data_IF_426266287074
#
_entry.id   IF_426266287074
#
_cell.length_a   1.000
_cell.length_b   1.000
_cell.length_c   1.000
_cell.angle_alpha   90.00
_cell.angle_beta   90.00
_cell.angle_gamma   90.00
#
_symmetry.space_group_name_H-M   'P 1'
#
loop_
_entity.id
_entity.type
_entity.pdbx_description
1 polymer ?
#
# COMPACT_ATOMS: atom_id res chain seq x y z
N UNK A 1 4.96 -10.72 18.08
CA UNK A 1 5.06 -9.84 19.06
C UNK A 1 3.93 -9.84 20.40
N UNK A 2 3.83 -9.87 21.61
CA UNK A 2 3.31 -9.74 22.71
C UNK A 2 1.77 -9.80 22.43
N UNK A 3 1.40 -8.86 21.63
CA UNK A 3 0.11 -8.62 21.45
C UNK A 3 -0.45 -9.54 20.47
N UNK A 4 0.24 -10.55 19.48
CA UNK A 4 -0.43 -11.40 18.48
C UNK A 4 -0.31 -12.53 19.76
N UNK A 5 0.39 -12.20 20.80
CA UNK A 5 0.26 -13.95 21.61
C UNK A 5 -1.18 -13.42 22.45
N UNK A 6 -1.35 -12.68 23.05
CA UNK A 6 -2.41 -12.17 23.69
C UNK A 6 -4.03 -12.14 22.95
N UNK A 7 -3.71 -12.14 21.77
CA UNK A 7 -4.80 -12.09 21.26
C UNK A 7 -5.25 -13.59 20.67
N UNK A 8 -4.15 -14.26 20.45
CA UNK A 8 -4.21 -15.70 19.98
C UNK A 8 -4.72 -16.63 21.06
N UNK A 9 -4.05 -16.04 22.39
CA UNK A 9 -4.70 -17.02 23.96
C UNK A 9 -6.62 -16.60 23.83
N UNK A 10 -6.59 -15.27 23.47
CA UNK A 10 -7.90 -14.92 23.68
C UNK A 10 -8.70 -15.26 22.58
N UNK A 11 -8.64 -15.85 21.36
CA UNK A 11 -9.40 -16.47 20.48
C UNK A 11 -9.32 -17.99 20.71
N UNK A 12 -8.03 -18.81 21.03
CA UNK A 12 -7.84 -20.00 21.11
C UNK A 12 -8.65 -20.67 22.79
N UNK A 13 -8.82 -19.62 23.83
CA UNK A 13 -9.24 -19.96 24.64
C UNK A 13 -10.99 -19.78 24.85
N UNK A 14 -11.66 -19.28 23.23
CA UNK A 14 -13.04 -18.78 23.44
C UNK A 14 -13.28 -17.39 24.19
N UNK A 15 -12.10 -16.69 24.69
CA UNK A 15 -12.72 -16.00 25.86
C UNK A 15 -13.73 -14.17 24.67
N UNK A 16 -13.66 -14.61 23.83
CA UNK A 16 -13.33 -12.96 23.15
C UNK A 16 -15.41 -13.47 22.24
N UNK A 17 -16.27 -12.50 23.39
CA UNK A 17 -17.55 -12.78 23.05
C UNK A 17 -18.31 -11.99 21.47
N UNK A 18 -17.54 -10.61 21.79
CA UNK A 18 -17.92 -9.24 21.15
C UNK A 18 -16.47 -8.72 21.36
N UNK A 19 -16.51 -7.89 19.57
CA UNK A 19 -15.45 -6.91 19.48
C UNK A 19 -16.58 -5.49 18.70
N UNK A 20 -17.17 -4.25 19.30
CA UNK A 20 -17.83 -3.12 18.83
C UNK A 20 -17.06 -2.25 18.61
N UNK A 21 -17.13 -1.91 17.32
CA UNK A 21 -16.21 -0.64 16.97
C UNK A 21 -17.09 0.26 17.11
N UNK A 22 -16.24 1.11 17.27
CA UNK A 22 -17.39 2.82 18.09
C UNK A 22 -16.44 3.92 16.83
N UNK A 23 -17.56 5.03 16.88
CA UNK A 23 -17.21 6.50 16.23
C UNK A 23 -15.87 6.92 16.56
N UNK A 24 -15.69 7.36 15.85
CA UNK A 24 -14.06 8.28 15.89
C UNK A 24 -15.15 9.93 17.02
N UNK A 25 -13.72 10.32 17.00
CA UNK A 25 -13.95 11.91 18.03
C UNK A 25 -14.93 11.37 18.93
N UNK A 26 -15.24 10.63 19.61
CA UNK A 26 -15.97 10.25 20.97
C UNK A 26 -14.77 10.78 22.26
N UNK A 27 -13.70 11.22 22.43
CA UNK A 27 -12.70 11.12 23.46
C UNK A 27 -12.28 12.46 23.39
N UNK A 28 -12.00 13.38 24.02
CA UNK A 28 -11.29 14.61 24.40
C UNK A 28 -9.92 15.02 23.81
N UNK A 29 -9.08 14.25 23.75
CA UNK A 29 -7.73 14.04 23.26
C UNK A 29 -7.46 13.10 21.64
N UNK A 30 -8.54 12.31 21.04
CA UNK A 30 -7.85 11.54 20.49
C UNK A 30 -8.84 11.44 18.93
N UNK A 31 -8.94 11.65 17.92
CA UNK A 31 -9.46 11.44 17.18
C UNK A 31 -9.85 9.77 16.04
N UNK A 32 -9.12 9.25 16.87
CA UNK A 32 -9.16 7.61 16.72
C UNK A 32 -9.73 6.69 16.51
N UNK A 33 -10.22 5.70 15.73
CA UNK A 33 -11.83 4.70 16.26
C UNK A 33 -11.06 3.94 17.32
N UNK A 34 -11.56 3.45 18.28
CA UNK A 34 -11.63 2.69 19.69
C UNK A 34 -12.89 1.85 19.42
N UNK A 35 -12.58 0.27 20.07
CA UNK A 35 -13.19 -0.48 20.17
C UNK A 35 -13.74 -0.96 21.38
N UNK A 36 -14.21 -1.72 21.81
CA UNK A 36 -14.66 -1.98 22.81
C UNK A 36 -14.93 -4.08 22.68
N UNK A 37 -14.02 -4.19 23.62
CA UNK A 37 -13.66 -5.74 23.98
C UNK A 37 -14.93 -6.32 24.62
N UNK A 38 -15.38 -7.16 24.65
CA UNK A 38 -16.43 -8.16 25.41
C UNK A 38 -15.77 -9.46 25.63
N UNK A 39 -15.58 -9.73 26.45
CA UNK A 39 -14.86 -10.81 27.05
C UNK A 39 -15.46 -11.87 28.26
N UNK A 40 -15.76 -12.89 27.79
CA UNK A 40 -16.18 -13.56 29.02
C UNK A 40 -15.36 -15.02 29.44
N UNK A 41 -15.48 -15.86 30.36
CA UNK A 41 -14.78 -17.11 30.59
C UNK A 41 -16.24 -17.97 30.68
N UNK A 42 -17.23 -17.52 30.29
CA UNK A 42 -18.92 -18.43 30.79
C UNK A 42 -19.45 -17.94 29.56
N UNK A 43 -19.17 -18.26 28.12
CA UNK A 43 -20.29 -17.44 26.94
C UNK A 43 -21.10 -18.37 27.07
N UNK A 44 -22.78 -17.97 26.64
CA UNK A 44 -23.23 -18.69 26.29
C UNK A 44 -23.53 -19.55 25.51
N UNK A 45 -24.26 -21.40 25.48
CA UNK A 45 -24.09 -22.16 24.61
C UNK A 45 -24.31 -21.63 22.68
N UNK A 46 -25.00 -20.62 22.75
CA UNK A 46 -24.80 -20.04 21.56
C UNK A 46 -24.33 -18.99 20.77
N UNK A 47 -22.99 -18.95 21.77
CA UNK A 47 -22.29 -17.82 21.32
C UNK A 47 -20.97 -18.43 21.42
N UNK A 48 -20.49 -20.10 22.12
CA UNK A 48 -19.71 -20.85 22.19
C UNK A 48 -19.04 -20.62 20.98
N UNK A 49 -17.12 -20.58 20.80
CA UNK A 49 -16.70 -21.02 19.83
C UNK A 49 -16.98 -19.65 18.67
N UNK A 50 -17.77 -18.54 19.07
CA UNK A 50 -17.98 -17.51 17.87
C UNK A 50 -17.39 -16.16 18.38
N UNK A 51 -17.42 -15.27 17.96
CA UNK A 51 -17.15 -14.01 17.66
C UNK A 51 -17.76 -12.87 17.09
N UNK A 52 -18.80 -12.22 17.59
CA UNK A 52 -19.71 -11.37 17.36
C UNK A 52 -19.09 -10.16 16.92
N UNK A 53 -18.79 -9.38 15.65
CA UNK A 53 -18.26 -8.01 15.06
C UNK A 53 -19.62 -7.24 15.23
N UNK A 54 -19.37 -6.11 15.83
CA UNK A 54 -20.36 -4.93 16.03
C UNK A 54 -19.90 -3.62 15.36
N UNK A 55 -20.28 -3.36 14.20
CA UNK A 55 -19.97 -1.44 13.37
C UNK A 55 -21.03 -0.95 14.10
N UNK A 56 -20.73 0.21 15.62
CA UNK A 56 -20.98 1.07 15.79
C UNK A 56 -20.68 1.80 15.25
N UNK A 57 -19.61 2.61 14.38
CA UNK A 57 -19.19 3.76 13.93
C UNK A 57 -19.28 4.58 13.26
N UNK A 58 -21.28 4.50 13.05
CA UNK A 58 -21.89 5.41 11.93
C UNK A 58 -23.10 5.56 12.90
N UNK A 59 -23.22 5.14 14.24
CA UNK A 59 -24.20 5.14 15.35
C UNK A 59 -23.82 5.90 16.62
N UNK A 60 -24.00 7.32 16.12
CA UNK A 60 -23.81 8.51 17.10
C UNK A 60 -24.52 9.91 16.81
N UNK A 61 -24.29 11.09 17.58
CA UNK A 61 -24.93 12.12 17.70
C UNK A 61 -23.67 12.86 17.67
N UNK A 62 -23.65 13.98 16.80
CA UNK A 62 -23.21 15.26 17.09
C UNK A 62 -23.15 15.96 17.85
N UNK A 63 -22.04 16.62 18.80
CA UNK A 63 -22.40 17.46 19.46
C UNK A 63 -22.36 19.03 18.79
N UNK A 64 -22.98 19.95 19.58
CA UNK A 64 -23.09 21.12 18.79
C UNK A 64 -22.54 22.18 19.26
N UNK A 65 -21.66 22.16 19.65
CA UNK A 65 -20.19 22.70 20.22
C UNK A 65 -19.07 21.37 20.71
N UNK A 66 -17.80 21.85 19.75
CA UNK A 66 -16.60 20.44 19.90
C UNK A 66 -15.66 20.93 21.51
N UNK A 67 -15.64 19.82 22.16
CA UNK A 67 -14.78 19.82 23.30
C UNK A 67 -13.53 18.89 22.90
N UNK A 68 -12.71 19.65 22.59
CA UNK A 68 -11.29 19.57 22.33
C UNK A 68 -11.45 18.49 21.21
N UNK A 69 -10.75 17.83 21.04
CA UNK A 69 -11.26 16.87 19.81
C UNK A 69 -12.47 15.90 19.98
N UNK A 70 -12.98 15.87 20.82
CA UNK A 70 -14.45 15.18 20.77
C UNK A 70 -15.63 16.31 19.95
N UNK A 71 -16.34 15.42 18.94
CA UNK A 71 -17.32 16.08 18.31
C UNK A 71 -18.38 14.91 18.37
N UNK A 72 -18.41 13.97 18.88
CA UNK A 72 -19.42 12.81 18.87
C UNK A 72 -19.77 12.58 20.01
N UNK A 73 -20.87 11.80 20.25
CA UNK A 73 -21.67 11.88 21.26
C UNK A 73 -22.34 10.07 21.06
N UNK A 74 -22.34 9.23 22.06
CA UNK A 74 -23.29 8.21 21.87
C UNK A 74 -24.28 8.42 22.75
N UNK A 75 -25.81 8.73 22.07
CA UNK A 75 -26.60 9.62 23.06
C UNK A 75 -27.15 7.62 23.95
N UNK A 76 -28.05 7.83 25.07
CA UNK A 76 -29.01 7.08 25.66
C UNK A 76 -29.87 6.03 24.60
N UNK A 77 -30.43 6.67 23.16
CA UNK A 77 -31.14 5.87 22.07
C UNK A 77 -30.08 4.79 21.62
N UNK A 78 -28.46 5.22 21.19
CA UNK A 78 -27.65 4.95 20.74
C UNK A 78 -26.98 3.59 21.38
N UNK A 79 -27.16 3.99 22.19
CA UNK A 79 -26.69 2.82 23.33
C UNK A 79 -27.39 1.94 23.57
N UNK A 80 -28.85 1.88 23.39
CA UNK A 80 -29.70 0.76 23.59
C UNK A 80 -29.33 0.16 22.31
N UNK A 81 -29.63 0.99 21.45
CA UNK A 81 -29.16 0.43 19.85
C UNK A 81 -28.15 -0.78 19.70
N UNK A 82 -26.81 -0.02 19.79
CA UNK A 82 -25.50 -0.78 20.77
C UNK A 82 -25.83 -2.30 21.62
N UNK A 83 -26.85 -1.86 22.29
CA UNK A 83 -27.12 -3.22 23.08
C UNK A 83 -27.82 -4.00 22.65
N UNK A 84 -28.78 -3.78 21.86
CA UNK A 84 -29.57 -4.56 21.06
C UNK A 84 -29.28 -5.42 19.97
N UNK A 85 -28.24 -4.73 19.55
CA UNK A 85 -27.48 -5.36 18.19
C UNK A 85 -26.32 -7.03 18.84
N UNK A 86 -26.06 -6.34 20.09
CA UNK A 86 -25.19 -7.06 20.82
C UNK A 86 -26.64 -8.41 21.59
N UNK A 87 -27.01 -8.05 22.32
CA UNK A 87 -28.25 -8.98 22.55
C UNK A 87 -28.81 -10.23 21.73
N UNK A 88 -29.11 -9.53 20.91
CA UNK A 88 -30.23 -10.01 19.56
C UNK A 88 -29.15 -11.09 19.04
N UNK A 89 -27.57 -11.26 18.55
CA UNK A 89 -26.70 -11.92 18.01
C UNK A 89 -27.57 -12.55 16.86
N UNK A 90 -27.35 -11.84 16.33
CA UNK A 90 -28.21 -11.73 14.38
C UNK A 90 -26.78 -11.13 13.61
N UNK A 91 -26.96 -11.83 12.23
CA UNK A 91 -26.23 -11.16 11.16
C UNK A 91 -26.92 -10.34 10.59
N UNK A 92 -26.74 -9.12 10.01
CA UNK A 92 -27.32 -7.78 9.91
C UNK A 92 -26.34 -7.00 9.33
N UNK A 93 -26.94 -5.56 8.98
CA UNK A 93 -25.76 -4.63 8.40
C UNK A 93 -24.59 -4.22 9.51
N UNK A 94 -25.42 -4.42 11.00
CA UNK A 94 -23.79 -3.61 11.60
C UNK A 94 -23.89 -4.95 12.54
N UNK A 95 -24.07 -5.96 12.31
CA UNK A 95 -23.49 -7.16 13.09
C UNK A 95 -23.28 -8.59 12.30
N UNK A 96 -21.83 -9.11 12.18
CA UNK A 96 -21.78 -10.19 11.95
C UNK A 96 -21.14 -11.12 12.96
N UNK A 97 -21.57 -12.53 12.45
CA UNK A 97 -20.91 -13.76 13.76
C UNK A 97 -19.56 -14.42 13.14
N UNK A 98 -19.02 -14.52 13.65
CA UNK A 98 -17.60 -15.33 12.73
C UNK A 98 -17.30 -16.70 13.85
N UNK A 99 -16.74 -17.78 12.99
CA UNK A 99 -16.25 -18.67 14.14
C UNK A 99 -15.12 -18.23 14.30
N UNK A 100 -14.70 -18.80 15.65
CA UNK A 100 -13.07 -18.33 16.31
C UNK A 100 -11.93 -18.76 15.08
N UNK A 101 -12.45 -19.55 14.22
CA UNK A 101 -11.16 -20.27 13.34
C UNK A 101 -11.25 -19.36 12.29
N UNK A 102 -12.12 -18.54 11.77
CA UNK A 102 -11.72 -17.59 10.83
C UNK A 102 -10.88 -16.54 11.32
N UNK A 103 -10.62 -16.64 12.55
CA UNK A 103 -9.47 -15.50 13.01
C UNK A 103 -8.08 -16.30 13.01
N UNK A 104 -8.21 -17.43 12.65
CA UNK A 104 -7.05 -18.39 12.89
C UNK A 104 -6.40 -18.74 11.39
N UNK A 105 -5.42 -18.19 10.82
CA UNK A 105 -4.86 -18.23 9.67
C UNK A 105 -3.88 -18.32 9.51
N UNK A 106 -2.78 -19.16 8.42
CA UNK A 106 -1.27 -18.74 8.19
C UNK A 106 -0.94 -17.88 7.00
N UNK A 107 -0.51 -17.03 7.15
CA UNK A 107 0.21 -16.28 5.73
C UNK A 107 1.19 -16.64 5.31
N UNK A 108 1.12 -17.05 4.23
CA UNK A 108 2.51 -17.33 3.24
C UNK A 108 2.67 -16.09 2.22
N UNK A 109 4.32 -16.01 2.74
CA UNK A 109 4.91 -15.06 1.50
C UNK A 109 5.21 -16.21 0.75
N UNK A 110 4.22 -16.13 -0.60
CA UNK A 110 4.75 -16.75 -1.92
C UNK A 110 5.77 -15.79 -3.07
N UNK A 111 6.94 -16.13 -2.67
CA UNK A 111 8.54 -15.06 -3.37
C UNK A 111 8.36 -16.12 -4.82
N UNK A 112 8.08 -15.52 -5.67
CA UNK A 112 8.31 -15.68 -7.30
C UNK A 112 10.02 -15.30 -7.87
N UNK A 113 10.87 -16.23 -7.97
CA UNK A 113 12.26 -15.68 -8.50
C UNK A 113 12.12 -14.42 -9.45
N UNK A 114 12.52 -12.96 -9.41
CA UNK A 114 12.49 -12.29 -10.46
C UNK A 114 13.31 -12.99 -12.10
N UNK A 115 11.96 -13.48 -12.53
CA UNK A 115 12.41 -13.89 -14.20
C UNK A 115 13.01 -12.22 -15.00
N UNK A 116 13.91 -12.69 -15.07
CA UNK A 116 14.81 -11.28 -15.61
C UNK A 116 14.87 -11.78 -17.29
N UNK A 117 14.07 -11.30 -17.97
CA UNK A 117 14.17 -11.88 -19.32
C UNK A 117 14.86 -10.53 -20.05
N UNK A 118 16.40 -11.44 -20.21
CA UNK A 118 17.27 -10.45 -21.40
C UNK A 118 16.73 -10.51 -22.79
N UNK A 119 15.81 -9.57 -23.60
CA UNK A 119 15.60 -9.69 -24.69
C UNK A 119 16.53 -7.83 -25.37
N UNK A 120 16.87 -8.25 -26.66
CA UNK A 120 17.59 -7.05 -26.84
C UNK A 120 15.92 -6.57 -28.39
N UNK A 121 15.46 -5.43 -27.50
CA UNK A 121 14.15 -5.14 -28.60
C UNK A 121 14.25 -3.90 -29.12
N UNK A 122 14.01 -3.36 -30.25
CA UNK A 122 13.68 -2.09 -30.99
C UNK A 122 13.10 -0.86 -29.65
N UNK A 123 12.11 -0.99 -29.07
CA UNK A 123 11.96 -0.25 -27.79
C UNK A 123 13.09 -0.29 -26.79
N UNK A 124 14.30 -1.27 -26.36
CA UNK A 124 14.62 -1.26 -25.69
C UNK A 124 15.88 -0.59 -26.09
N UNK A 125 16.65 -0.57 -27.18
CA UNK A 125 16.97 0.38 -28.04
C UNK A 125 16.98 1.45 -27.96
N UNK A 126 15.81 1.93 -27.95
CA UNK A 126 15.39 3.36 -27.99
C UNK A 126 15.27 4.21 -26.62
N UNK A 127 14.96 3.02 -25.51
CA UNK A 127 15.62 3.58 -24.22
C UNK A 127 16.86 4.03 -24.14
N UNK A 128 17.49 2.64 -24.71
CA UNK A 128 19.20 3.10 -24.32
C UNK A 128 20.25 4.33 -25.09
N UNK A 129 19.45 4.63 -26.30
CA UNK A 129 19.75 5.59 -26.68
C UNK A 129 19.80 6.97 -25.81
N UNK A 130 17.85 7.10 -25.50
CA UNK A 130 17.82 8.40 -24.35
C UNK A 130 18.84 8.39 -23.27
N UNK A 131 19.77 7.08 -22.67
CA UNK A 131 20.57 7.04 -21.74
C UNK A 131 21.82 7.89 -21.28
N UNK A 132 21.85 8.74 -20.05
CA UNK A 132 23.01 9.38 -19.97
C UNK A 132 24.08 8.42 -20.46
N UNK A 133 24.31 7.32 -20.01
CA UNK A 133 25.68 6.68 -20.83
C UNK A 133 26.19 6.98 -22.09
N UNK A 134 24.76 6.50 -23.22
CA UNK A 134 25.36 7.02 -24.38
C UNK A 134 25.11 8.36 -24.96
N UNK A 135 24.51 9.09 -24.69
CA UNK A 135 24.32 10.83 -24.90
C UNK A 135 25.41 11.36 -24.48
N UNK A 136 26.48 10.85 -23.28
CA UNK A 136 27.41 11.13 -23.54
C UNK A 136 28.98 10.71 -24.46
N UNK A 137 28.70 9.55 -24.89
CA UNK A 137 29.56 9.39 -26.10
C UNK A 137 29.33 10.47 -26.90
N UNK A 138 28.04 10.27 -27.37
CA UNK A 138 27.55 11.29 -28.63
C UNK A 138 25.98 11.66 -28.68
N UNK A 139 25.62 12.69 -28.85
CA UNK A 139 24.87 13.09 -28.74
C UNK A 139 24.36 14.24 -29.75
N UNK A 140 23.47 13.98 -30.55
CA UNK A 140 23.44 14.13 -32.05
C UNK A 140 22.76 15.42 -32.33
N UNK A 141 21.31 15.92 -31.30
CA UNK A 141 21.04 17.43 -30.94
C UNK A 141 22.07 18.39 -30.43
N UNK A 142 23.09 17.74 -29.39
CA UNK A 142 24.23 18.85 -29.06
C UNK A 142 24.95 19.12 -30.30
N UNK A 143 25.58 18.06 -30.94
CA UNK A 143 26.77 17.93 -32.12
C UNK A 143 25.60 19.33 -33.36
N UNK A 144 24.57 18.97 -33.52
CA UNK A 144 24.01 19.67 -34.28
C UNK A 144 23.79 21.26 -33.92
N UNK A 145 23.42 21.53 -32.36
CA UNK A 145 23.48 23.03 -32.11
C UNK A 145 25.16 23.44 -32.26
N UNK A 146 25.74 22.69 -31.89
CA UNK A 146 27.18 23.25 -31.79
C UNK A 146 27.73 23.31 -33.44
N UNK A 147 27.66 22.83 -33.96
CA UNK A 147 27.73 22.99 -35.57
C UNK A 147 27.41 24.22 -35.94
N UNK A 148 26.31 24.28 -35.84
CA UNK A 148 25.25 25.61 -36.48
C UNK A 148 25.39 26.77 -35.66
N UNK A 149 26.20 26.70 -34.59
CA UNK A 149 26.80 28.18 -33.77
C UNK A 149 27.65 28.98 -34.59
N UNK A 150 27.30 30.35 -34.45
CA UNK A 150 28.14 31.16 -35.23
C UNK A 150 29.80 31.27 -34.56
N UNK A 151 29.71 31.04 -33.42
CA UNK A 151 30.94 31.54 -32.41
C UNK A 151 30.83 30.17 -31.24
N UNK A 152 31.85 29.18 -31.34
CA UNK A 152 32.10 28.48 -29.94
C UNK A 152 32.72 28.91 -29.13
N UNK A 153 32.95 28.77 -27.96
CA UNK A 153 33.71 28.56 -26.71
C UNK A 153 35.35 27.68 -27.13
N UNK A 154 36.36 27.75 -26.52
CA UNK A 154 37.04 26.90 -26.46
C UNK A 154 36.30 25.52 -25.47
N UNK A 155 36.03 25.32 -24.65
CA UNK A 155 35.03 24.41 -24.19
C UNK A 155 33.99 23.89 -25.16
N UNK A 156 33.13 24.46 -26.09
CA UNK A 156 32.54 23.44 -26.51
C UNK A 156 33.07 23.01 -27.87
N UNK A 157 33.97 23.75 -28.84
CA UNK A 157 35.32 23.51 -29.67
C UNK A 157 35.63 21.91 -28.88
N UNK A 158 36.03 21.92 -28.01
CA UNK A 158 36.70 20.76 -27.17
C UNK A 158 35.80 19.87 -26.89
N UNK A 159 34.33 19.72 -26.64
CA UNK A 159 33.26 18.99 -26.25
C UNK A 159 32.93 18.08 -27.77
N UNK A 160 32.88 18.91 -28.94
CA UNK A 160 32.39 18.86 -30.04
C UNK A 160 33.50 17.56 -30.82
N UNK A 161 34.64 18.14 -30.39
CA UNK A 161 35.96 16.96 -31.18
C UNK A 161 35.61 16.05 -30.11
N UNK A 162 35.17 16.25 -29.00
CA UNK A 162 35.07 14.54 -27.89
C UNK A 162 34.21 13.50 -28.64
N UNK A 163 32.77 14.48 -29.49
CA UNK A 163 32.05 13.49 -29.59
C UNK A 163 32.59 13.29 -30.89
N UNK A 164 32.86 13.97 -31.87
CA UNK A 164 33.39 13.41 -33.47
C UNK A 164 33.99 12.67 -33.12
N UNK A 165 35.38 12.38 -32.23
CA UNK A 165 35.84 11.30 -31.60
C UNK A 165 35.10 9.82 -31.01
N UNK A 166 34.00 10.11 -30.63
CA UNK A 166 33.60 8.68 -29.51
C UNK A 166 32.80 8.24 -30.80
N UNK A 167 32.31 9.35 -31.91
CA UNK A 167 31.16 8.54 -32.52
C UNK A 167 31.36 7.31 -33.17
N UNK A 168 32.69 6.81 -34.07
CA UNK A 168 32.61 5.50 -34.16
C UNK A 168 32.17 4.56 -33.53
N UNK A 169 32.82 4.60 -31.86
CA UNK A 169 32.57 3.65 -31.22
C UNK A 169 31.32 3.81 -30.80
N UNK A 170 30.66 4.83 -30.39
CA UNK A 170 29.23 5.04 -30.17
C UNK A 170 27.98 4.30 -31.86
N UNK A 171 28.45 4.18 -32.61
CA UNK A 171 27.80 3.96 -34.11
C UNK A 171 28.03 2.55 -33.97
N UNK A 172 29.44 2.11 -33.37
CA UNK A 172 29.86 0.37 -33.60
C UNK A 172 28.48 -0.39 -32.43
N UNK A 173 28.71 0.60 -31.53
CA UNK A 173 27.83 -0.39 -29.94
C UNK A 173 26.51 -0.04 -30.81
N UNK A 174 25.60 1.19 -31.16
CA UNK A 174 24.54 0.71 -31.84
C UNK A 174 24.14 0.00 -32.93
N UNK A 175 25.20 -0.72 -33.90
CA UNK A 175 24.93 -1.49 -34.84
C UNK A 175 25.13 -3.03 -33.98
N UNK A 176 25.94 -3.09 -32.77
CA UNK A 176 26.19 -4.39 -32.13
C UNK A 176 24.61 -4.63 -32.08
N UNK A 177 23.94 -3.82 -31.16
CA UNK A 177 23.03 -3.44 -30.36
C UNK A 177 21.49 -4.12 -31.54
N UNK A 178 21.77 -3.36 -32.62
CA UNK A 178 20.18 -3.48 -33.47
C UNK A 178 20.62 -4.97 -34.05
N UNK A 179 22.33 -5.60 -34.35
CA UNK A 179 22.07 -6.77 -35.30
C UNK A 179 21.95 -8.33 -33.79
N UNK A 180 22.03 -7.71 -32.46
CA UNK A 180 21.47 -9.00 -31.57
C UNK A 180 19.64 -8.50 -31.35
N UNK A 181 19.14 -7.81 -31.96
CA UNK A 181 17.79 -8.20 -31.68
C UNK A 181 17.88 -9.37 -31.74
N UNK A 182 16.84 -10.22 -30.70
CA UNK A 182 16.33 -11.22 -30.49
C UNK A 182 14.97 -10.87 -29.51
N UNK A 183 13.87 -12.56 -30.31
CA UNK A 183 12.84 -12.53 -29.51
C UNK A 183 13.17 -13.87 -28.56
N UNK A 184 13.94 -13.90 -27.38
CA UNK A 184 14.22 -14.58 -26.56
C UNK A 184 12.96 -14.46 -25.69
N UNK A 185 12.50 -15.03 -25.38
CA UNK A 185 11.16 -15.96 -24.19
C UNK A 185 11.99 -15.99 -23.34
#
# INVERSE_FOLDING_TARGET
>A
GTEYEIRKQFIENDLIEAIIALPTELFYNTEIATYIWVLSKNKRPERKGKIQLIDASNIYHKLRKALGKKKNEISPDDRTVITKLYADFVDNEYSRIFKNEDFMYKEYVVMQPLQRSYAVTEERIQYMLQSGALSSLYDEAKVNELENAEELSGKEQKKLDDYNTQKPVYDAIIETLKGAISDTK
#
